data_IF_034253741115
#
_entry.id   IF_034253741115
#
_cell.length_a   1.000
_cell.length_b   1.000
_cell.length_c   1.000
_cell.angle_alpha   90.00
_cell.angle_beta   90.00
_cell.angle_gamma   90.00
#
_symmetry.space_group_name_H-M   'P 1'
#
loop_
_entity.id
_entity.type
_entity.pdbx_description
1 polymer ?
#
# COMPACT_ATOMS: atom_id res chain seq x y z
N UNK A 1 -13.35 2.49 -18.05
CA UNK A 1 -12.20 2.67 -17.47
C UNK A 1 -10.87 1.64 -18.05
N UNK A 2 -9.99 2.18 -18.90
CA UNK A 2 -9.01 1.04 -19.37
C UNK A 2 -7.62 0.61 -18.72
N UNK A 3 -7.88 -0.88 -18.97
CA UNK A 3 -7.03 -1.91 -17.70
C UNK A 3 -5.52 -1.49 -18.70
N UNK A 4 -4.76 -0.60 -17.94
CA UNK A 4 -3.75 -0.86 -18.27
C UNK A 4 -2.33 -1.57 -18.04
N UNK A 5 -1.00 -1.78 -18.90
CA UNK A 5 -0.27 -2.47 -18.93
C UNK A 5 0.44 -3.12 -17.26
N UNK A 6 0.34 -2.56 -16.75
CA UNK A 6 0.63 -2.87 -14.96
C UNK A 6 -0.53 -3.27 -14.46
N UNK A 7 -1.91 -3.07 -14.67
CA UNK A 7 -2.88 -3.75 -14.37
C UNK A 7 -2.65 -5.22 -14.27
N UNK A 8 -2.62 -5.68 -15.50
CA UNK A 8 -2.19 -7.13 -15.67
C UNK A 8 -0.80 -7.74 -15.29
N UNK A 9 0.12 -6.70 -14.61
CA UNK A 9 1.33 -7.11 -14.10
C UNK A 9 1.08 -7.84 -12.56
N UNK A 10 0.20 -7.14 -11.61
CA UNK A 10 0.04 -7.28 -10.29
C UNK A 10 -0.99 -8.08 -10.38
N UNK A 11 -0.89 -9.71 -10.24
CA UNK A 11 -2.27 -10.43 -8.83
C UNK A 11 -2.21 -10.51 -8.00
N UNK A 12 -3.03 -9.34 -7.59
CA UNK A 12 -3.29 -8.59 -5.97
C UNK A 12 -4.10 -10.10 -5.55
N UNK A 13 -5.18 -10.51 -6.12
CA UNK A 13 -6.17 -11.39 -5.76
C UNK A 13 -5.20 -12.81 -5.51
N UNK A 14 -4.24 -13.35 -6.46
CA UNK A 14 -3.34 -14.63 -6.30
C UNK A 14 -2.05 -14.42 -5.69
N UNK A 15 -1.49 -13.17 -5.67
CA UNK A 15 -0.46 -13.13 -4.72
C UNK A 15 -0.37 -13.80 -3.21
N UNK A 16 1.12 -14.80 -3.38
CA UNK A 16 0.64 -14.99 -1.73
C UNK A 16 2.06 -14.47 -0.89
N UNK A 17 1.72 -14.09 0.05
CA UNK A 17 3.26 -13.25 1.06
C UNK A 17 3.72 -14.61 1.44
N UNK A 18 4.39 -14.41 2.09
CA UNK A 18 5.95 -15.35 2.62
C UNK A 18 5.52 -14.95 4.26
N UNK A 19 5.95 -16.18 5.19
CA UNK A 19 5.71 -15.63 6.59
C UNK A 19 6.05 -14.39 7.01
N UNK A 20 7.31 -13.50 6.88
CA UNK A 20 7.86 -12.33 7.30
C UNK A 20 6.76 -11.14 6.65
N UNK A 21 6.08 -11.16 5.73
CA UNK A 21 5.97 -10.25 4.66
C UNK A 21 3.82 -10.05 5.72
N UNK A 22 3.40 -11.36 5.81
CA UNK A 22 2.61 -11.74 6.41
C UNK A 22 1.85 -11.24 7.53
N UNK A 23 3.17 -11.30 8.40
CA UNK A 23 3.49 -10.70 9.90
C UNK A 23 3.08 -9.48 10.02
N UNK A 24 4.28 -8.80 9.25
CA UNK A 24 4.00 -7.51 8.66
C UNK A 24 2.79 -6.63 8.54
N UNK A 25 1.95 -7.58 7.41
CA UNK A 25 0.69 -6.84 6.98
C UNK A 25 -0.18 -6.91 8.21
N UNK A 26 -0.33 -8.41 8.99
CA UNK A 26 -1.02 -8.20 10.24
C UNK A 26 -0.72 -7.35 11.22
N UNK A 27 0.20 -7.14 11.45
CA UNK A 27 0.72 -5.61 12.61
C UNK A 27 0.12 -4.50 12.07
N UNK A 28 0.12 -4.20 10.27
CA UNK A 28 -0.73 -2.73 10.29
C UNK A 28 -2.14 -2.94 9.90
N UNK A 29 -2.83 -4.11 10.06
CA UNK A 29 -4.08 -4.70 10.29
C UNK A 29 -4.54 -4.42 10.98
N UNK A 30 -4.02 -4.67 12.41
CA UNK A 30 -4.11 -4.73 13.93
C UNK A 30 -3.53 -3.33 14.45
N UNK A 31 -2.82 -2.40 13.86
CA UNK A 31 -2.54 -0.78 14.36
C UNK A 31 -3.80 -0.18 13.89
N UNK A 32 -4.55 -0.65 12.61
CA UNK A 32 -5.32 0.63 11.60
C UNK A 32 -6.77 -0.22 12.53
N UNK A 33 -6.96 -1.63 13.02
CA UNK A 33 -8.28 -1.73 13.72
C UNK A 33 -8.21 -1.44 15.24
N UNK A 34 -7.39 -0.73 15.80
CA UNK A 34 -7.20 -0.04 16.89
C UNK A 34 -7.22 1.09 17.03
N UNK A 35 -7.45 1.82 16.00
CA UNK A 35 -7.14 3.57 15.68
C UNK A 35 -7.80 3.73 14.80
N UNK A 36 -8.56 3.22 13.84
CA UNK A 36 -9.09 4.04 12.81
C UNK A 36 -10.58 2.94 13.09
N UNK A 37 -11.87 3.64 13.00
CA UNK A 37 -12.82 3.17 13.50
C UNK A 37 -13.82 2.44 12.55
N UNK A 38 -13.39 2.85 10.44
CA UNK A 38 -14.22 1.79 10.09
C UNK A 38 -12.72 1.64 9.00
N UNK A 39 -12.38 0.18 8.30
CA UNK A 39 -11.34 -0.40 8.07
C UNK A 39 -11.21 -1.77 7.50
N UNK A 40 -11.11 -1.31 6.20
CA UNK A 40 -10.74 -2.44 4.93
C UNK A 40 -9.93 -3.06 4.83
N UNK A 41 -9.77 -4.14 5.83
CA UNK A 41 -8.76 -5.32 6.05
C UNK A 41 -8.28 -5.52 4.21
N UNK A 42 -9.54 -5.72 3.56
CA UNK A 42 -9.09 -6.01 2.22
C UNK A 42 -8.32 -5.25 1.28
N UNK A 43 -8.33 -4.09 0.88
CA UNK A 43 -7.95 -2.80 0.71
C UNK A 43 -7.00 -2.65 0.88
N UNK A 44 -6.78 -2.65 2.63
CA UNK A 44 -5.22 -2.91 3.23
C UNK A 44 -4.24 -3.32 2.74
N UNK A 45 -4.73 -5.05 2.77
CA UNK A 45 -4.05 -6.02 1.97
C UNK A 45 -3.63 -5.86 0.71
N UNK A 46 -4.53 -5.56 -0.16
CA UNK A 46 -4.08 -5.46 -1.32
C UNK A 46 -3.42 -4.22 -1.57
N UNK A 47 -3.26 -3.07 -1.34
CA UNK A 47 -2.56 -1.98 -1.35
C UNK A 47 -0.95 -2.67 -0.55
N UNK A 48 -0.65 -3.30 0.23
CA UNK A 48 0.14 -3.87 1.07
C UNK A 48 0.91 -4.75 -0.23
N UNK A 49 0.45 -5.69 -1.12
CA UNK A 49 1.01 -6.23 -2.04
C UNK A 49 1.74 -5.66 -2.87
N UNK A 50 0.99 -4.53 -3.30
CA UNK A 50 1.25 -4.08 -4.64
C UNK A 50 2.30 -3.36 -3.99
N UNK A 51 2.29 -2.60 -2.99
CA UNK A 51 3.50 -1.86 -2.54
C UNK A 51 5.01 -2.59 -2.66
N UNK A 52 5.04 -4.19 -2.00
CA UNK A 52 5.39 -5.09 -1.67
C UNK A 52 6.10 -5.46 -3.67
N UNK A 53 5.57 -6.13 -4.21
CA UNK A 53 5.26 -6.57 -5.50
C UNK A 53 5.75 -5.66 -6.58
N UNK A 54 5.35 -4.40 -6.09
CA UNK A 54 6.42 -3.29 -7.54
C UNK A 54 7.51 -2.75 -6.57
N UNK A 55 8.03 -2.95 -5.80
CA UNK A 55 9.20 -2.84 -5.45
C UNK A 55 10.16 -4.06 -5.07
N UNK A 56 9.84 -4.99 -5.04
CA UNK A 56 10.20 -6.47 -5.44
C UNK A 56 11.44 -6.42 -5.87
N UNK A 57 12.76 -6.75 -5.43
CA UNK A 57 14.25 -6.24 -5.31
C UNK A 57 15.04 -5.41 -5.04
N UNK A 58 14.28 -3.79 -4.28
CA UNK A 58 14.48 -3.09 -4.77
C UNK A 58 15.06 -2.93 -2.63
N UNK A 59 16.19 -2.78 -2.51
CA UNK A 59 16.35 -2.48 -1.52
C UNK A 59 16.96 -0.71 -0.66
N UNK A 60 16.86 -0.79 0.12
CA UNK A 60 17.53 0.52 0.92
C UNK A 60 19.17 0.52 0.93
N UNK A 61 19.65 1.81 1.27
CA UNK A 61 20.90 2.33 1.66
C UNK A 61 21.19 1.15 2.81
N UNK A 62 20.46 0.84 3.58
CA UNK A 62 21.07 0.33 4.73
C UNK A 62 20.56 -1.50 4.45
N UNK A 63 20.14 -1.94 3.41
CA UNK A 63 20.28 -3.04 2.58
C UNK A 63 19.05 -4.11 3.09
N UNK A 64 17.93 -2.99 3.92
CA UNK A 64 16.73 -3.55 3.67
C UNK A 64 15.58 -3.37 2.90
N UNK A 65 14.64 -4.52 2.71
CA UNK A 65 13.82 -4.18 1.65
C UNK A 65 12.85 -3.00 1.68
N UNK A 66 12.78 -2.63 0.59
CA UNK A 66 12.15 -0.98 0.46
C UNK A 66 10.59 -0.85 1.35
N UNK A 67 9.99 -1.79 1.10
CA UNK A 67 8.77 -1.89 1.57
C UNK A 67 8.41 -1.71 2.68
N UNK A 68 9.87 -1.83 3.57
CA UNK A 68 9.16 -1.61 4.91
C UNK A 68 9.45 0.07 5.23
N UNK A 69 9.85 0.81 4.65
CA UNK A 69 9.43 2.41 4.50
C UNK A 69 7.68 2.73 4.79
N UNK A 70 7.54 2.47 3.43
CA UNK A 70 5.83 2.83 3.24
C UNK A 70 5.44 1.98 4.12
N UNK A 71 5.81 0.49 4.76
CA UNK A 71 4.16 -0.12 6.28
C UNK A 71 4.83 0.76 7.26
N UNK A 72 5.83 1.60 7.52
CA UNK A 72 6.30 2.69 9.31
C UNK A 72 5.61 3.54 8.72
N UNK A 73 5.28 4.34 7.58
CA UNK A 73 4.87 5.43 7.69
C UNK A 73 3.39 5.10 7.62
N UNK A 74 2.29 4.08 7.05
CA UNK A 74 1.62 3.71 7.17
C UNK A 74 1.09 3.32 8.31
N UNK A 75 1.58 3.28 9.56
CA UNK A 75 1.82 2.42 10.85
C UNK A 75 1.66 3.82 11.47
N UNK A 76 2.45 4.67 11.32
CA UNK A 76 2.05 5.65 11.90
C UNK A 76 1.30 6.92 11.50
N UNK A 77 0.72 6.82 10.12
CA UNK A 77 -0.27 7.47 9.88
C UNK A 77 -1.74 6.77 10.44
N UNK A 78 -1.78 5.58 10.56
CA UNK A 78 -3.33 5.04 11.28
C UNK A 78 -3.00 5.14 12.67
N UNK A 79 -1.98 5.41 13.57
CA UNK A 79 -1.72 5.63 14.98
C UNK A 79 -1.81 7.39 15.37
N UNK A 80 -0.92 8.44 14.58
CA UNK A 80 -0.77 9.33 15.36
C UNK A 80 -2.20 10.49 14.79
N UNK A 81 -2.41 9.98 13.56
CA UNK A 81 -3.37 11.08 12.47
C UNK A 81 -4.68 10.39 12.64
N UNK A 82 -5.09 9.11 12.46
CA UNK A 82 -6.48 8.83 12.65
C UNK A 82 -7.61 8.65 12.28
N UNK A 83 -7.84 9.69 11.05
CA UNK A 83 -8.86 9.45 9.77
C UNK A 83 -9.34 8.51 9.36
N UNK A 84 -8.69 7.80 8.39
CA UNK A 84 -9.69 6.84 7.72
C UNK A 84 -8.15 5.72 6.88
N UNK A 85 -9.47 4.55 6.46
CA UNK A 85 -8.34 3.42 6.18
C UNK A 85 -7.76 3.99 4.56
N UNK A 86 -8.48 5.21 3.37
CA UNK A 86 -7.76 5.82 3.01
C UNK A 86 -6.47 6.38 2.82
N UNK A 87 -6.52 7.25 3.76
CA UNK A 87 -5.05 7.86 4.00
C UNK A 87 -4.38 6.69 4.21
N UNK A 88 -4.42 5.27 5.40
CA UNK A 88 -3.51 4.32 5.71
C UNK A 88 -3.26 4.00 3.89
N UNK A 89 -4.03 3.89 3.36
CA UNK A 89 -3.84 3.38 1.58
C UNK A 89 -3.00 4.26 0.57
N UNK A 90 -2.81 5.57 0.99
CA UNK A 90 -2.28 6.33 0.40
C UNK A 90 -1.03 6.16 0.46
N UNK A 91 -1.16 6.84 2.01
CA UNK A 91 0.37 6.75 2.48
C UNK A 91 1.17 5.49 2.18
N UNK A 92 0.31 4.15 2.25
CA UNK A 92 1.36 3.04 2.03
C UNK A 92 2.01 2.69 0.36
N UNK A 93 0.99 3.78 -0.89
CA UNK A 93 1.49 3.35 -2.18
C UNK A 93 1.95 4.76 -2.80
N UNK A 94 2.55 5.74 -2.00
CA UNK A 94 2.60 7.20 -2.03
C UNK A 94 4.05 6.84 -2.94
N UNK A 95 5.23 6.15 -2.57
CA UNK A 95 6.28 6.16 -3.01
C UNK A 95 5.99 4.56 -4.58
N UNK A 96 4.62 3.70 -4.05
CA UNK A 96 5.03 3.16 -5.41
C UNK A 96 4.32 4.09 -6.87
N UNK A 97 3.76 5.10 -6.98
CA UNK A 97 3.68 5.78 -8.10
C UNK A 97 4.80 6.26 -8.44
N UNK A 98 5.42 6.89 -7.39
CA UNK A 98 6.65 7.47 -7.63
C UNK A 98 8.02 6.49 -7.87
N UNK A 99 8.18 5.60 -7.67
CA UNK A 99 9.53 5.06 -7.95
C UNK A 99 9.43 3.76 -8.60
N UNK A 100 7.93 3.50 -9.12
CA UNK A 100 7.69 2.44 -10.15
C UNK A 100 7.24 2.65 -11.31
N UNK A 101 6.30 1.21 -11.81
CA UNK A 101 5.70 1.38 -12.96
C UNK A 101 4.09 1.59 -12.91
N UNK A 102 3.82 1.56 -11.51
CA UNK A 102 2.67 1.68 -11.18
C UNK A 102 2.20 3.34 -11.01
N UNK A 103 1.04 3.61 -11.91
CA UNK A 103 0.29 5.07 -12.11
C UNK A 103 -0.50 5.45 -11.43
N UNK A 104 -0.89 6.83 -11.40
CA UNK A 104 -2.05 7.16 -10.55
C UNK A 104 -3.63 6.90 -11.34
N UNK A 105 -4.01 5.91 -12.83
CA UNK A 105 -5.37 5.77 -13.70
C UNK A 105 -4.73 4.01 -12.68
N UNK A 106 -4.00 3.64 -12.24
CA UNK A 106 -4.00 2.52 -11.81
C UNK A 106 -4.44 1.94 -10.28
N UNK A 107 -4.27 2.80 -9.86
CA UNK A 107 -4.42 3.33 -8.04
C UNK A 107 -6.13 3.78 -8.01
N UNK A 108 -6.56 4.50 -8.70
CA UNK A 108 -7.72 4.67 -9.10
C UNK A 108 -8.97 3.05 -9.90
N UNK A 109 -8.32 2.40 -10.44
CA UNK A 109 -8.73 1.08 -10.60
C UNK A 109 -8.91 0.37 -9.19
N UNK A 110 -7.79 0.21 -8.70
CA UNK A 110 -7.93 -0.71 -7.74
C UNK A 110 -8.37 -0.07 -5.94
N UNK A 111 -7.87 1.39 -5.97
CA UNK A 111 -8.14 1.87 -4.51
C UNK A 111 -9.28 2.91 -4.70
N UNK A 112 -9.46 3.48 -5.69
CA UNK A 112 -10.96 4.25 -5.96
C UNK A 112 -9.30 6.22 -6.01
N UNK A 113 -10.89 6.95 -6.97
CA UNK A 113 -10.40 7.95 -6.49
C UNK A 113 -9.69 8.98 -6.04
N UNK A 114 -10.56 8.57 -4.40
CA UNK A 114 -9.93 9.28 -3.31
C UNK A 114 -8.53 8.86 -2.98
N UNK A 115 -8.44 8.10 -3.11
CA UNK A 115 -6.63 7.56 -2.71
C UNK A 115 -5.58 8.00 -3.62
N UNK A 116 -6.09 8.11 -5.09
CA UNK A 116 -5.39 8.72 -6.29
C UNK A 116 -5.02 10.47 -5.80
N UNK A 117 -6.03 10.70 -5.39
CA UNK A 117 -6.27 12.81 -5.50
C UNK A 117 -4.97 12.55 -4.27
N UNK A 118 -5.28 12.14 -3.12
CA UNK A 118 -4.35 12.21 -1.82
C UNK A 118 -3.00 11.72 -2.38
N UNK A 119 -2.68 10.95 -3.50
CA UNK A 119 -1.02 10.23 -3.61
C UNK A 119 -0.69 11.39 -4.44
N UNK A 120 -1.37 12.14 -5.72
CA UNK A 120 -1.14 12.77 -6.48
C UNK A 120 -0.78 14.18 -5.11
N UNK A 121 -0.97 14.83 -4.69
CA UNK A 121 -1.04 15.33 -3.52
C UNK A 121 0.25 16.00 -3.00
N UNK A 122 1.11 14.41 -3.18
CA UNK A 122 2.30 14.33 -1.88
C UNK A 122 3.26 14.80 -2.92
#
# INVERSE_FOLDING_TARGET
MSRTASIDKYDLEGYKLEKAQSEDLKQLIEVCREHIEHVDDEAISNAFKLCYMSHEGMKRASGEPYYYHPVEVAKIVASEINIDDVSVIASLLHDTVEDTDVNLDDIRYWFGEEVAVIIDGV
#
